data_IF_354300038085
#
_entry.id   IF_354300038085
#
_cell.length_a   1.000
_cell.length_b   1.000
_cell.length_c   1.000
_cell.angle_alpha   90.00
_cell.angle_beta   90.00
_cell.angle_gamma   90.00
#
_symmetry.space_group_name_H-M   'P 1'
#
loop_
_entity.id
_entity.type
_entity.pdbx_description
1 polymer ?
#
# COMPACT_ATOMS: atom_id res chain seq x y z
N UNK A 1 54.72 12.90 -17.95
CA UNK A 1 53.73 12.24 -16.16
C UNK A 1 52.74 13.07 -16.01
N UNK A 2 52.84 14.32 -16.71
CA UNK A 2 51.65 15.51 -15.97
C UNK A 2 50.31 14.90 -16.96
N UNK A 3 50.12 13.89 -18.02
CA UNK A 3 48.97 13.78 -18.56
C UNK A 3 48.39 12.89 -18.02
N UNK A 4 48.51 11.85 -17.45
CA UNK A 4 48.00 10.63 -16.60
C UNK A 4 47.17 11.21 -15.14
N UNK A 5 47.59 11.76 -14.56
CA UNK A 5 46.94 12.73 -13.65
C UNK A 5 45.88 13.59 -13.73
N UNK A 6 45.68 14.03 -15.18
CA UNK A 6 44.64 14.92 -15.05
C UNK A 6 43.13 13.44 -15.61
N UNK A 7 43.97 13.06 -16.33
CA UNK A 7 42.79 11.77 -16.87
C UNK A 7 42.28 11.31 -15.58
N UNK A 8 43.04 11.32 -14.41
CA UNK A 8 42.36 10.52 -13.65
C UNK A 8 41.46 11.32 -12.76
N UNK A 9 41.76 12.45 -12.78
CA UNK A 9 40.93 13.67 -11.98
C UNK A 9 39.99 13.52 -12.75
N UNK A 10 40.00 13.70 -14.39
CA UNK A 10 38.33 14.15 -15.20
C UNK A 10 37.81 12.65 -14.83
N UNK A 11 38.57 11.53 -14.40
CA UNK A 11 37.29 10.69 -14.71
C UNK A 11 36.28 10.50 -13.59
N UNK A 12 37.20 10.80 -12.29
CA UNK A 12 36.41 11.01 -11.11
C UNK A 12 35.28 11.94 -11.09
N UNK A 13 35.13 13.44 -11.42
CA UNK A 13 34.32 13.74 -11.62
C UNK A 13 33.28 13.34 -12.33
N UNK A 14 33.00 12.13 -13.47
CA UNK A 14 32.30 11.70 -14.22
C UNK A 14 31.49 10.32 -13.57
N UNK A 15 31.67 10.31 -11.86
CA UNK A 15 30.90 9.68 -11.28
C UNK A 15 29.73 9.85 -11.07
N UNK A 16 28.21 9.83 -11.32
CA UNK A 16 27.01 9.71 -11.25
C UNK A 16 27.10 10.03 -9.77
N UNK A 17 26.65 11.13 -9.25
CA UNK A 17 26.23 11.33 -7.54
C UNK A 17 24.82 10.14 -7.26
N UNK A 18 25.04 8.92 -7.29
CA UNK A 18 23.46 8.37 -7.31
C UNK A 18 23.15 8.66 -5.77
N UNK A 19 22.31 9.78 -6.04
CA UNK A 19 21.53 10.09 -5.04
C UNK A 19 20.19 8.77 -4.67
N UNK A 20 20.55 8.35 -2.72
CA UNK A 20 19.35 7.05 -2.84
C UNK A 20 18.26 7.55 -2.94
N UNK A 21 17.31 7.15 -3.68
CA UNK A 21 15.98 7.65 -3.97
C UNK A 21 15.39 7.07 -2.72
N UNK A 22 14.49 7.84 -1.93
CA UNK A 22 13.62 7.86 -0.65
C UNK A 22 12.30 7.23 -1.14
N UNK A 23 12.18 6.09 -0.87
CA UNK A 23 11.05 5.23 -0.52
C UNK A 23 10.40 4.72 0.49
N UNK A 24 9.21 4.82 0.71
CA UNK A 24 8.77 3.78 1.77
C UNK A 24 7.40 3.40 1.15
N UNK A 25 7.53 2.00 1.42
CA UNK A 25 6.52 0.69 0.82
C UNK A 25 5.95 -0.06 1.74
N UNK A 26 4.31 -0.15 1.25
CA UNK A 26 3.41 -0.52 2.73
C UNK A 26 2.95 -1.73 1.51
N UNK A 27 2.60 -2.98 2.71
CA UNK A 27 1.37 -3.72 2.25
C UNK A 27 0.00 -3.22 1.16
N UNK A 28 -0.15 -3.75 0.71
CA UNK A 28 -1.32 -3.28 -0.43
C UNK A 28 -3.14 -2.97 0.38
N UNK A 29 -3.07 -4.51 1.67
CA UNK A 29 -4.16 -4.33 2.05
C UNK A 29 -3.74 -5.43 3.34
N UNK A 30 -4.76 -5.11 4.36
CA UNK A 30 -4.89 -5.54 5.70
C UNK A 30 -6.13 -5.93 6.51
N UNK A 31 -6.32 -6.99 6.78
CA UNK A 31 -8.15 -7.74 7.56
C UNK A 31 -7.69 -7.61 8.75
N UNK A 32 -8.21 -7.47 9.74
CA UNK A 32 -8.52 -7.37 11.00
C UNK A 32 -10.39 -7.79 11.49
N UNK A 33 -10.64 -8.04 12.65
CA UNK A 33 -12.43 -8.39 13.51
C UNK A 33 -12.15 -8.07 14.39
N UNK A 34 -13.27 -6.94 14.47
CA UNK A 34 -13.31 -6.20 15.78
C UNK A 34 -13.04 -6.84 17.13
N UNK A 35 -12.38 -5.69 18.03
CA UNK A 35 -11.42 -6.39 19.17
C UNK A 35 -10.29 -6.90 19.25
N UNK A 36 -9.75 -6.86 17.58
CA UNK A 36 -9.05 -8.01 17.29
C UNK A 36 -7.60 -6.56 17.07
N UNK A 37 -6.12 -7.39 16.86
CA UNK A 37 -4.87 -6.54 16.40
C UNK A 37 -4.82 -6.49 15.50
N UNK A 38 -3.71 -5.32 14.60
CA UNK A 38 -3.25 -5.25 13.23
C UNK A 38 -2.09 -4.60 13.44
N UNK A 39 -1.23 -5.19 12.80
CA UNK A 39 0.10 -4.57 12.78
C UNK A 39 0.64 -3.76 11.18
N UNK A 40 0.24 -2.37 10.78
CA UNK A 40 0.49 -1.95 9.67
C UNK A 40 2.54 -1.85 9.35
N UNK A 41 3.09 -1.86 8.46
CA UNK A 41 4.18 -2.27 8.34
C UNK A 41 4.30 -0.92 7.17
N UNK A 42 5.59 0.34 7.42
CA UNK A 42 6.03 0.79 6.08
C UNK A 42 7.75 0.50 6.27
N UNK A 43 8.43 -0.03 4.83
CA UNK A 43 9.27 -0.37 4.43
C UNK A 43 10.41 0.71 4.53
N UNK A 44 11.17 1.44 4.93
CA UNK A 44 11.64 2.75 4.28
C UNK A 44 13.23 2.80 3.50
N UNK A 45 13.69 3.94 2.61
CA UNK A 45 14.70 3.24 2.31
C UNK A 45 15.51 4.92 1.59
N UNK A 46 16.64 5.47 1.40
CA UNK A 46 16.95 6.17 1.06
C UNK A 46 17.46 7.48 2.16
N UNK A 47 17.10 7.41 3.48
CA UNK A 47 17.26 8.17 4.39
C UNK A 47 17.39 7.37 5.77
N UNK A 48 17.64 8.04 6.71
CA UNK A 48 18.02 7.46 8.32
C UNK A 48 16.81 7.71 8.94
N UNK A 49 15.97 6.46 9.17
CA UNK A 49 15.04 6.54 10.04
C UNK A 49 14.93 7.07 10.93
N UNK A 50 16.38 6.40 12.33
CA UNK A 50 16.60 6.54 13.37
C UNK A 50 16.35 8.39 13.26
N UNK A 51 16.65 9.13 12.44
CA UNK A 51 17.09 10.90 12.77
C UNK A 51 15.84 11.23 11.74
N UNK A 52 14.44 10.56 11.36
CA UNK A 52 13.70 11.16 10.97
C UNK A 52 12.25 11.59 11.51
N UNK A 53 11.41 12.81 11.50
CA UNK A 53 10.33 12.61 12.02
C UNK A 53 9.39 11.70 10.79
N UNK A 54 8.71 10.25 11.17
CA UNK A 54 7.51 9.66 10.26
C UNK A 54 6.03 9.82 10.79
N UNK A 55 5.44 9.57 9.74
CA UNK A 55 4.00 10.18 10.33
C UNK A 55 2.68 8.85 9.60
N UNK A 56 2.04 8.32 10.69
CA UNK A 56 0.91 7.86 9.94
C UNK A 56 -0.27 8.53 9.80
N UNK A 57 -0.67 8.50 8.92
CA UNK A 57 -2.09 9.37 8.32
C UNK A 57 -3.02 8.48 7.75
N UNK A 58 -4.79 8.78 8.39
CA UNK A 58 -5.41 7.75 7.67
C UNK A 58 -6.26 8.38 6.88
N UNK A 59 -7.29 8.03 5.80
CA UNK A 59 -8.36 8.34 5.05
C UNK A 59 -9.72 7.43 5.22
N UNK A 60 -10.39 7.49 6.12
CA UNK A 60 -11.91 6.98 5.92
C UNK A 60 -12.05 7.20 4.48
N UNK A 61 -13.29 6.39 3.47
CA UNK A 61 -13.92 6.43 2.73
C UNK A 61 -14.74 7.19 2.77
N UNK A 62 -14.41 8.63 1.57
CA UNK A 62 -15.50 9.77 1.35
C UNK A 62 -15.49 10.65 2.63
N UNK A 63 -13.87 10.67 2.60
CA UNK A 63 -13.76 11.75 4.19
C UNK A 63 -12.31 12.45 3.82
N UNK A 64 -11.70 13.18 4.20
CA UNK A 64 -10.50 13.90 4.01
C UNK A 64 -9.29 13.29 4.78
N UNK A 65 -8.18 13.81 4.76
CA UNK A 65 -7.38 12.90 5.31
C UNK A 65 -7.04 13.41 6.84
N UNK A 66 -6.90 12.77 7.91
CA UNK A 66 -7.19 12.80 9.32
C UNK A 66 -5.37 12.37 9.71
N UNK A 67 -4.40 13.12 10.54
CA UNK A 67 -3.64 12.84 10.70
C UNK A 67 -3.73 11.98 12.62
N UNK A 68 -2.75 11.28 12.36
CA UNK A 68 -3.27 9.60 14.24
C UNK A 68 -2.12 10.16 14.63
N UNK A 69 -0.73 9.72 13.90
CA UNK A 69 0.39 9.58 14.29
C UNK A 69 1.70 10.54 13.96
N UNK A 70 2.19 11.55 14.99
CA UNK A 70 3.59 12.12 15.03
C UNK A 70 4.41 10.97 15.77
N UNK A 71 5.90 10.62 15.10
CA UNK A 71 6.73 10.26 15.72
C UNK A 71 8.38 10.10 15.18
N UNK A 72 9.21 10.52 16.41
CA UNK A 72 10.78 10.99 16.20
C UNK A 72 11.01 9.58 16.97
N UNK A 73 11.01 9.65 18.21
CA UNK A 73 11.41 8.63 19.02
C UNK A 73 9.87 8.22 19.91
N UNK A 74 10.35 7.30 20.75
CA UNK A 74 9.64 6.78 22.13
C UNK A 74 9.14 7.67 22.84
N UNK A 75 10.22 9.31 23.50
CA UNK A 75 9.88 10.31 24.30
C UNK A 75 9.83 11.33 23.64
N UNK A 76 9.88 11.31 22.09
CA UNK A 76 9.18 12.33 21.07
C UNK A 76 8.22 11.77 20.09
N UNK A 77 6.90 12.00 20.43
CA UNK A 77 5.90 11.12 19.59
C UNK A 77 4.15 11.77 20.02
N UNK A 78 3.75 11.67 19.24
CA UNK A 78 2.44 12.50 19.47
C UNK A 78 1.03 11.51 18.90
N UNK A 79 0.03 10.99 19.79
CA UNK A 79 -1.14 10.78 18.96
C UNK A 79 -2.13 11.59 19.01
N UNK A 80 -3.31 10.87 17.93
CA UNK A 80 -4.68 11.95 17.97
C UNK A 80 -5.25 11.37 18.88
N UNK A 81 -6.02 12.31 19.54
CA UNK A 81 -6.42 11.37 21.33
C UNK A 81 -7.72 10.60 21.09
N UNK A 82 -8.32 10.51 19.88
CA UNK A 82 -9.15 9.45 19.47
C UNK A 82 -8.34 7.57 19.42
N UNK A 83 -7.41 7.93 19.36
CA UNK A 83 -6.61 6.62 18.84
C UNK A 83 -5.25 6.19 19.77
N UNK A 84 -4.68 7.50 20.84
CA UNK A 84 -3.48 7.29 21.31
C UNK A 84 -3.53 6.17 22.35
N UNK A 85 -4.94 5.35 22.90
CA UNK A 85 -4.68 4.01 23.99
C UNK A 85 -4.99 3.21 23.19
N UNK A 86 -5.12 3.03 22.01
CA UNK A 86 -5.07 2.07 21.44
C UNK A 86 -4.08 1.67 20.44
N UNK A 87 -3.35 2.82 19.76
CA UNK A 87 -2.21 2.51 18.40
C UNK A 87 -0.65 2.79 19.15
N UNK A 88 -0.40 1.90 18.93
CA UNK A 88 1.02 2.56 19.12
C UNK A 88 2.19 2.30 17.61
N UNK A 89 2.62 3.29 17.79
CA UNK A 89 4.16 3.75 16.42
C UNK A 89 5.20 3.32 17.19
N UNK A 90 6.36 3.04 15.98
CA UNK A 90 7.59 2.06 16.48
C UNK A 90 8.46 2.23 15.33
N UNK A 91 9.62 2.62 15.39
CA UNK A 91 10.96 2.33 14.30
C UNK A 91 11.72 1.28 14.77
N UNK A 92 12.11 0.18 13.91
CA UNK A 92 13.12 -0.96 13.96
C UNK A 92 14.18 -0.08 13.05
N UNK A 93 15.16 0.35 13.18
CA UNK A 93 15.84 0.85 12.39
C UNK A 93 16.89 -0.04 12.18
N UNK A 94 17.11 -1.43 12.52
CA UNK A 94 18.12 -2.42 11.91
C UNK A 94 17.45 -2.78 10.67
N UNK A 95 15.65 -3.11 10.52
CA UNK A 95 15.52 -3.25 9.23
C UNK A 95 14.61 -2.51 8.12
N UNK A 96 14.82 -0.89 8.79
CA UNK A 96 14.63 0.31 8.77
C UNK A 96 12.83 0.15 8.20
N UNK A 97 11.91 -0.28 9.18
CA UNK A 97 10.63 -0.42 9.45
C UNK A 97 10.44 -0.06 10.23
N UNK A 98 9.26 1.54 9.99
CA UNK A 98 7.98 2.13 10.67
C UNK A 98 6.68 1.40 11.20
N UNK A 99 7.03 1.29 12.14
CA UNK A 99 5.14 0.08 12.33
C UNK A 99 4.33 1.07 12.55
N UNK A 100 3.47 0.68 12.79
CA UNK A 100 2.18 0.75 13.77
C UNK A 100 1.18 0.08 14.58
N UNK A 101 1.34 -0.65 15.55
CA UNK A 101 0.38 -1.70 16.01
C UNK A 101 -0.77 -0.77 16.32
N UNK A 102 -2.25 -1.44 16.06
CA UNK A 102 -3.28 -1.43 16.34
C UNK A 102 -4.76 -2.07 17.24
N UNK A 103 -4.82 -2.17 18.37
CA UNK A 103 -5.43 -2.96 18.68
C UNK A 103 -6.76 -2.30 19.26
N UNK A 104 -7.01 -3.41 19.73
CA UNK A 104 -9.17 -3.37 19.76
C UNK A 104 -9.37 -2.32 18.98
N UNK A 105 -9.48 -2.84 17.57
CA UNK A 105 -9.63 -2.11 16.33
C UNK A 105 -11.32 -2.51 16.29
N UNK A 106 -11.97 -1.07 15.49
CA UNK A 106 -13.37 -1.16 15.37
C UNK A 106 -13.61 -0.68 13.76
N UNK A 107 -15.01 -0.89 13.31
CA UNK A 107 -15.39 -1.14 11.99
C UNK A 107 -14.83 0.25 11.40
N UNK A 108 -15.22 1.16 12.33
CA UNK A 108 -14.74 2.73 11.90
C UNK A 108 -13.29 2.83 11.92
N UNK A 109 -12.23 1.98 12.09
CA UNK A 109 -10.81 2.10 11.83
C UNK A 109 -10.60 1.70 10.04
N UNK A 110 -11.56 1.25 9.91
CA UNK A 110 -11.64 0.97 8.17
C UNK A 110 -11.29 2.16 7.53
N UNK A 111 -10.50 2.24 6.77
CA UNK A 111 -9.33 2.96 6.07
C UNK A 111 -8.07 2.89 5.47
N UNK A 112 -7.74 4.08 4.44
CA UNK A 112 -6.52 3.64 3.70
C UNK A 112 -5.46 4.43 4.80
N UNK A 113 -4.45 3.94 5.30
CA UNK A 113 -3.55 4.32 5.83
C UNK A 113 -2.29 4.39 5.13
N UNK A 114 -1.47 5.47 5.51
CA UNK A 114 -0.66 5.81 5.06
C UNK A 114 0.82 6.72 5.87
N UNK A 115 2.23 5.98 5.87
CA UNK A 115 3.39 6.69 6.36
C UNK A 115 3.15 7.54 5.33
N UNK A 116 4.33 8.80 5.75
CA UNK A 116 4.77 9.56 5.54
C UNK A 116 5.87 10.09 6.31
N UNK A 117 7.11 10.89 5.71
CA UNK A 117 7.93 11.53 6.16
C UNK A 117 8.72 12.78 5.76
N UNK A 118 9.05 13.49 6.77
CA UNK A 118 9.50 14.84 6.17
C UNK A 118 11.09 14.95 6.70
N UNK A 119 11.76 15.32 4.93
CA UNK A 119 13.19 15.27 4.46
C UNK A 119 13.34 16.81 4.29
N UNK A 120 14.76 17.43 4.92
CA UNK A 120 15.13 18.69 4.66
C UNK A 120 13.57 19.82 5.14
N UNK A 121 13.09 19.46 6.14
CA UNK A 121 12.20 20.79 6.80
C UNK A 121 10.71 21.03 5.83
N UNK A 122 10.52 19.65 4.99
CA UNK A 122 8.91 19.88 4.75
C UNK A 122 8.06 18.60 5.75
N UNK A 123 7.26 19.15 5.84
CA UNK A 123 6.35 18.44 6.64
C UNK A 123 5.61 17.26 5.51
N UNK A 124 5.96 15.74 6.10
CA UNK A 124 5.06 14.86 5.32
C UNK A 124 5.61 15.00 3.30
N UNK A 125 6.80 15.40 3.08
CA UNK A 125 6.96 15.54 1.70
C UNK A 125 7.09 14.34 1.11
N UNK A 126 7.30 13.06 1.97
CA UNK A 126 7.33 11.61 1.29
C UNK A 126 6.27 10.82 1.50
N UNK A 127 5.34 10.18 1.09
CA UNK A 127 4.42 9.58 1.24
C UNK A 127 4.70 8.04 0.93
N UNK A 128 3.84 6.77 1.28
CA UNK A 128 4.11 5.40 1.06
C UNK A 128 2.69 5.46 0.36
N UNK A 129 2.40 4.40 -0.72
CA UNK A 129 1.27 4.17 -1.37
C UNK A 129 -0.09 3.79 -0.48
N UNK A 130 -0.21 3.64 0.20
CA UNK A 130 -0.90 3.60 1.53
C UNK A 130 -1.40 1.77 1.60
N UNK A 131 -2.01 1.55 2.76
CA UNK A 131 -2.35 0.04 3.04
C UNK A 131 -3.80 0.39 2.88
N UNK A 132 -4.83 -0.49 2.42
CA UNK A 132 -6.25 -0.41 2.90
C UNK A 132 -6.66 -1.73 3.90
N UNK A 133 -6.79 -0.99 5.14
CA UNK A 133 -7.41 -1.38 6.00
C UNK A 133 -9.08 -2.07 6.38
N UNK A 134 -9.41 -3.04 6.70
CA UNK A 134 -10.60 -3.37 6.08
C UNK A 134 -10.97 -4.16 7.77
N UNK A 135 -11.91 -4.07 8.63
CA UNK A 135 -12.40 -4.27 9.83
C UNK A 135 -13.57 -4.54 10.30
N UNK A 136 -13.57 -5.83 9.62
CA UNK A 136 -15.29 -6.83 9.38
C UNK A 136 -15.42 -7.33 10.21
N UNK A 137 -16.71 -7.83 10.67
CA UNK A 137 -17.31 -9.12 10.89
C UNK A 137 -17.20 -10.11 10.23
N UNK A 138 -17.77 -10.20 8.81
CA UNK A 138 -17.70 -10.92 7.78
C UNK A 138 -16.75 -12.06 7.98
N UNK A 139 -17.04 -13.11 8.09
CA UNK A 139 -15.93 -14.49 7.53
C UNK A 139 -15.46 -14.62 6.40
N UNK A 140 -14.19 -14.61 6.33
CA UNK A 140 -13.32 -14.47 5.08
C UNK A 140 -13.99 -16.16 4.51
N UNK A 141 -14.52 -15.82 3.20
CA UNK A 141 -14.74 -16.23 1.94
C UNK A 141 -13.82 -16.27 0.69
N UNK A 142 -13.58 -17.15 0.29
CA UNK A 142 -13.01 -17.52 -1.02
C UNK A 142 -14.21 -17.05 -2.22
N UNK A 143 -13.69 -16.62 -3.15
CA UNK A 143 -14.55 -16.00 -4.59
C UNK A 143 -14.71 -17.50 -5.25
N UNK A 144 -16.10 -17.76 -5.31
CA UNK A 144 -16.60 -18.77 -6.54
C UNK A 144 -16.23 -17.63 -7.69
N UNK A 145 -15.50 -18.81 -8.56
CA UNK A 145 -15.09 -18.16 -10.47
C UNK A 145 -15.61 -18.86 -11.26
N UNK A 146 -16.43 -17.46 -11.86
CA UNK A 146 -16.75 -17.99 -13.41
C UNK A 146 -16.16 -17.26 -14.37
N UNK A 147 -15.82 -18.51 -15.75
CA UNK A 147 -15.39 -17.86 -16.72
C UNK A 147 -15.84 -17.36 -17.93
N UNK A 148 -16.22 -16.40 -17.99
CA UNK A 148 -16.61 -15.60 -19.57
C UNK A 148 -16.45 -15.82 -20.44
N UNK A 149 -17.03 -16.25 -21.58
CA UNK A 149 -16.46 -15.92 -23.09
C UNK A 149 -17.49 -15.67 -24.03
N UNK A 150 -16.67 -14.71 -24.54
CA UNK A 150 -18.01 -13.87 -25.75
C UNK A 150 -18.35 -14.59 -26.82
N UNK A 151 -19.51 -15.00 -26.99
CA UNK A 151 -20.52 -15.89 -27.84
C UNK A 151 -20.69 -14.89 -29.14
N UNK A 152 -20.13 -14.04 -29.74
CA UNK A 152 -20.09 -13.05 -30.58
C UNK A 152 -20.42 -13.80 -32.05
N UNK A 153 -21.74 -14.40 -32.25
CA UNK A 153 -22.32 -14.82 -33.76
C UNK A 153 -22.32 -13.86 -35.13
N UNK A 154 -21.92 -12.71 -33.99
CA UNK A 154 -22.70 -11.22 -35.38
C UNK A 154 -21.63 -10.05 -34.58
N UNK A 155 -20.73 -9.55 -35.34
CA UNK A 155 -19.98 -8.37 -35.38
C UNK A 155 -18.86 -7.90 -35.18
N UNK A 156 -18.02 -8.52 -34.90
CA UNK A 156 -16.64 -8.82 -34.71
C UNK A 156 -15.96 -9.10 -36.06
N UNK A 157 -15.29 -7.75 -36.66
CA UNK A 157 -14.81 -8.02 -38.36
C UNK A 157 -13.58 -8.61 -38.08
N UNK A 158 -12.70 -8.53 -36.70
CA UNK A 158 -11.16 -9.25 -36.74
C UNK A 158 -11.69 -10.74 -36.17
N UNK A 159 -12.03 -11.12 -35.53
CA UNK A 159 -12.23 -12.58 -35.04
C UNK A 159 -11.60 -12.52 -33.30
N UNK A 160 -11.40 -11.13 -32.99
CA UNK A 160 -11.36 -11.20 -31.42
C UNK A 160 -11.92 -12.05 -30.32
N UNK A 161 -11.58 -12.80 -29.70
CA UNK A 161 -12.65 -13.20 -28.76
C UNK A 161 -11.68 -12.33 -27.19
N UNK A 162 -12.99 -12.23 -26.62
CA UNK A 162 -13.32 -11.56 -25.00
C UNK A 162 -13.14 -13.33 -23.95
N UNK A 163 -12.05 -12.90 -23.18
CA UNK A 163 -12.56 -13.50 -22.21
C UNK A 163 -12.69 -12.92 -21.15
N UNK A 164 -13.58 -13.09 -19.98
CA UNK A 164 -13.78 -12.33 -18.68
C UNK A 164 -13.99 -13.59 -17.22
N UNK A 165 -13.96 -12.98 -16.22
CA UNK A 165 -14.31 -13.56 -15.17
C UNK A 165 -14.53 -12.46 -14.12
N UNK A 166 -15.59 -13.67 -13.42
CA UNK A 166 -16.62 -12.81 -12.76
C UNK A 166 -16.60 -14.13 -11.46
N UNK A 167 -15.73 -12.75 -10.27
CA UNK A 167 -14.98 -13.69 -9.16
C UNK A 167 -16.63 -13.15 -8.34
N UNK A 168 -17.39 -14.30 -7.42
CA UNK A 168 -19.20 -14.03 -6.71
C UNK A 168 -18.51 -14.65 -5.39
N UNK A 169 -19.15 -13.95 -4.15
CA UNK A 169 -19.57 -14.68 -2.93
C UNK A 169 -18.62 -14.49 -1.94
N UNK A 170 -17.32 -13.60 -2.30
CA UNK A 170 -15.75 -13.86 -1.51
C UNK A 170 -16.19 -12.72 -0.31
N UNK A 171 -15.24 -12.81 0.62
CA UNK A 171 -14.89 -11.52 1.64
C UNK A 171 -13.76 -11.86 2.04
N UNK A 172 -13.52 -10.49 2.47
CA UNK A 172 -13.58 -9.02 2.60
C UNK A 172 -13.27 -8.94 0.74
N UNK A 173 -13.62 -7.29 0.90
CA UNK A 173 -13.35 -6.51 -0.32
C UNK A 173 -11.69 -6.63 -1.16
N UNK A 174 -11.27 -7.79 -0.85
CA UNK A 174 -9.33 -7.61 -0.93
C UNK A 174 -9.51 -9.05 -2.32
N UNK A 175 -10.01 -8.86 -3.40
CA UNK A 175 -9.32 -9.79 -4.34
C UNK A 175 -8.99 -8.96 -5.70
N UNK A 176 -7.69 -9.46 -6.05
CA UNK A 176 -6.97 -9.00 -7.38
C UNK A 176 -6.91 -10.06 -8.17
N UNK A 177 -7.41 -9.66 -9.18
CA UNK A 177 -7.38 -10.85 -10.22
C UNK A 177 -5.99 -10.22 -11.51
N UNK A 178 -5.45 -11.37 -11.92
CA UNK A 178 -4.21 -11.09 -12.32
C UNK A 178 -4.32 -12.14 -14.09
N UNK A 179 -4.33 -12.05 -15.00
CA UNK A 179 -4.29 -12.52 -15.87
C UNK A 179 -3.28 -12.88 -16.45
N UNK A 180 -3.53 -14.23 -16.67
CA UNK A 180 -1.61 -14.87 -17.31
C UNK A 180 -2.14 -16.11 -18.41
N UNK A 181 -1.15 -16.06 -19.90
CA UNK A 181 -1.00 -16.73 -20.92
C UNK A 181 0.34 -17.55 -20.82
N UNK A 182 0.06 -19.12 -21.10
CA UNK A 182 1.03 -19.89 -21.14
C UNK A 182 1.80 -19.16 -19.89
N UNK A 183 1.44 -19.31 -18.40
CA UNK A 183 2.60 -18.54 -17.62
C UNK A 183 2.66 -16.99 -17.38
N UNK A 184 2.80 -16.71 -18.55
CA UNK A 184 3.44 -14.87 -18.79
C UNK A 184 2.02 -14.19 -18.17
N UNK A 185 2.17 -13.14 -17.51
CA UNK A 185 1.24 -11.88 -16.94
C UNK A 185 1.14 -11.16 -18.07
N UNK A 186 -0.19 -10.77 -18.24
CA UNK A 186 -1.01 -10.20 -19.33
C UNK A 186 -1.07 -8.68 -18.46
N UNK A 187 -1.05 -7.46 -19.36
CA UNK A 187 -1.14 -6.20 -18.36
C UNK A 187 -1.48 -5.63 -19.71
N UNK A 188 -1.79 -5.44 -20.74
CA UNK A 188 -2.73 -4.90 -21.91
C UNK A 188 -3.71 -5.46 -22.08
N UNK A 189 -4.49 -4.49 -22.52
CA UNK A 189 -5.98 -5.16 -23.14
C UNK A 189 -6.78 -5.69 -21.35
N UNK A 190 -6.02 -5.80 -20.54
CA UNK A 190 -7.04 -6.54 -19.82
C UNK A 190 -8.07 -5.16 -18.88
N UNK A 191 -9.22 -4.94 -18.44
CA UNK A 191 -9.68 -4.37 -18.06
C UNK A 191 -10.62 -5.21 -16.54
N UNK A 192 -10.70 -4.47 -15.35
CA UNK A 192 -11.08 -4.69 -14.16
C UNK A 192 -11.91 -3.80 -14.04
N UNK A 193 -13.16 -4.10 -13.18
CA UNK A 193 -14.35 -3.12 -12.37
C UNK A 193 -14.27 -3.70 -10.88
N UNK A 194 -14.50 -2.61 -10.60
CA UNK A 194 -14.86 -2.54 -9.00
C UNK A 194 -15.56 -3.40 -8.79
N UNK A 195 -15.24 -4.36 -7.63
CA UNK A 195 -16.26 -5.00 -6.82
C UNK A 195 -17.71 -4.68 -5.99
N UNK A 196 -18.38 -4.75 -6.06
CA UNK A 196 -20.13 -4.33 -6.08
C UNK A 196 -20.22 -5.26 -4.52
N UNK A 197 -20.86 -4.28 -3.36
CA UNK A 197 -21.15 -5.20 -2.18
C UNK A 197 -22.83 -5.94 -2.46
N UNK A 198 -22.56 -7.17 -2.22
CA UNK A 198 -24.14 -7.90 -2.68
C UNK A 198 -24.92 -7.98 -0.72
N UNK A 199 -26.39 -8.13 -1.12
CA UNK A 199 -27.03 -8.18 -0.04
C UNK A 199 -26.62 -8.71 0.85
N UNK A 200 -25.98 -10.01 0.80
CA UNK A 200 -25.62 -11.21 1.40
C UNK A 200 -24.42 -10.50 2.33
N UNK A 201 -23.79 -9.38 1.77
CA UNK A 201 -22.53 -8.76 2.14
C UNK A 201 -21.44 -9.14 1.99
N UNK A 202 -21.34 -9.96 1.47
CA UNK A 202 -20.44 -10.70 0.29
C UNK A 202 -20.15 -9.67 -1.48
N UNK A 203 -19.24 -9.93 -1.92
CA UNK A 203 -18.72 -8.80 -3.17
C UNK A 203 -18.56 -9.96 -4.27
N UNK A 204 -18.65 -9.04 -5.43
CA UNK A 204 -18.90 -9.55 -6.99
C UNK A 204 -18.12 -8.71 -7.63
#
# INVERSE_FOLDING_TARGET
MMTSTIFLSLLLALLPCVQSEITLIQPEAETGHPGGSLSLTCKTSGFNLGSSSMYWIRQVPGQGLEWIVYYYSSSSNNYAPAIKDRFTASKDTSNNIFALEMRSVKIDDTAIYYCATDISGRVAGYWGQGTMVTVTTATPSSPTLYGLVSSCQQGNIDGSVIYGCLAMDYSPDVASVTWKKHGQLITTGVQTYPSVRNKKGTYT
#
